data_IF_923742854573
#
_entry.id   IF_923742854573
#
_cell.length_a   1.000
_cell.length_b   1.000
_cell.length_c   1.000
_cell.angle_alpha   90.00
_cell.angle_beta   90.00
_cell.angle_gamma   90.00
#
_symmetry.space_group_name_H-M   'P 1'
#
loop_
_entity.id
_entity.type
_entity.pdbx_description
1 polymer ?
#
# COMPACT_ATOMS: atom_id res chain seq x y z
N UNK A 1 -44.08 -6.50 12.53
CA UNK A 1 -42.97 -5.70 11.36
C UNK A 1 -41.65 -5.26 12.38
N UNK A 2 -40.84 -6.14 11.90
CA UNK A 2 -39.36 -6.23 12.58
C UNK A 2 -38.98 -5.32 11.85
N UNK A 3 -38.23 -4.16 11.71
CA UNK A 3 -37.40 -3.29 11.03
C UNK A 3 -36.30 -4.01 10.60
N UNK A 4 -35.55 -3.51 9.87
CA UNK A 4 -33.88 -3.47 9.35
C UNK A 4 -33.01 -3.32 9.95
N UNK A 5 -31.87 -3.81 10.79
CA UNK A 5 -31.29 -3.76 11.08
C UNK A 5 -30.03 -2.71 10.25
N UNK A 6 -29.64 -1.53 10.00
CA UNK A 6 -28.84 -1.00 9.59
C UNK A 6 -26.90 -1.09 9.76
N UNK A 7 -26.50 -1.75 10.83
CA UNK A 7 -25.51 -2.05 11.02
C UNK A 7 -24.79 -3.20 10.36
N UNK A 8 -24.85 -3.28 9.29
CA UNK A 8 -24.01 -4.82 8.35
C UNK A 8 -22.63 -4.09 8.48
N UNK A 9 -22.17 -3.77 9.67
CA UNK A 9 -20.71 -3.04 10.01
C UNK A 9 -19.94 -4.09 8.70
N UNK A 10 -19.26 -3.22 7.24
CA UNK A 10 -18.48 -4.21 6.65
C UNK A 10 -17.15 -4.83 7.35
N UNK A 11 -17.10 -5.62 8.23
CA UNK A 11 -16.19 -6.33 9.06
C UNK A 11 -15.37 -7.50 7.79
N UNK A 12 -14.98 -6.35 6.78
CA UNK A 12 -13.94 -7.52 5.68
C UNK A 12 -13.06 -8.32 6.61
N UNK A 13 -13.17 -9.52 6.30
CA UNK A 13 -11.98 -10.06 6.98
C UNK A 13 -10.47 -9.93 6.61
N UNK A 14 -9.27 -9.65 7.79
CA UNK A 14 -8.19 -8.87 7.60
C UNK A 14 -7.91 -10.28 6.93
N UNK A 15 -6.73 -9.81 5.56
CA UNK A 15 -6.51 -10.70 4.85
C UNK A 15 -4.90 -11.27 5.03
N UNK A 16 -5.20 -12.98 5.24
CA UNK A 16 -4.21 -14.07 5.48
C UNK A 16 -3.22 -12.95 5.84
N UNK A 17 -1.84 -13.22 7.05
CA UNK A 17 -0.68 -12.39 6.75
C UNK A 17 0.38 -12.99 5.74
N UNK A 18 0.18 -14.13 6.08
CA UNK A 18 1.22 -14.75 5.20
C UNK A 18 0.88 -14.35 3.56
N UNK A 19 -0.76 -14.18 2.82
CA UNK A 19 -0.55 -13.63 1.55
C UNK A 19 -0.63 -12.40 1.87
N UNK A 20 -0.91 -11.28 2.54
CA UNK A 20 -0.07 -9.94 2.79
C UNK A 20 0.95 -9.70 2.56
N UNK A 21 1.75 -10.23 3.02
CA UNK A 21 3.32 -9.96 2.67
C UNK A 21 3.78 -10.22 1.25
N UNK A 22 3.25 -11.37 0.66
CA UNK A 22 3.36 -11.55 -0.77
C UNK A 22 3.15 -10.88 -1.52
N UNK A 23 1.78 -10.66 -1.27
CA UNK A 23 0.82 -9.53 -1.76
C UNK A 23 1.49 -7.72 -2.03
N UNK A 24 2.04 -7.47 -0.76
CA UNK A 24 2.69 -6.38 -0.81
C UNK A 24 4.28 -6.12 -1.42
N UNK A 25 4.88 -7.03 -1.46
CA UNK A 25 5.85 -7.44 -2.72
C UNK A 25 5.28 -7.34 -4.07
N UNK A 26 4.25 -7.53 -4.13
CA UNK A 26 3.95 -7.90 -5.68
C UNK A 26 3.33 -6.68 -6.03
N UNK A 27 2.71 -5.73 -5.05
CA UNK A 27 2.15 -4.67 -5.15
C UNK A 27 3.21 -3.14 -5.50
N UNK A 28 3.96 -3.48 -4.67
CA UNK A 28 5.51 -2.43 -4.69
C UNK A 28 5.93 -2.59 -6.26
N UNK A 29 6.44 -3.96 -6.25
CA UNK A 29 6.83 -4.13 -7.43
C UNK A 29 5.66 -3.66 -8.96
N UNK A 30 4.74 -3.97 -8.72
CA UNK A 30 3.48 -3.45 -9.67
C UNK A 30 3.33 -2.22 -10.10
N UNK A 31 3.33 -1.55 -8.90
CA UNK A 31 3.29 -0.36 -8.86
C UNK A 31 4.35 0.88 -9.53
N UNK A 32 5.31 0.58 -8.56
CA UNK A 32 6.63 0.97 -8.38
C UNK A 32 7.82 0.70 -9.30
N UNK A 33 7.69 -0.49 -10.15
CA UNK A 33 8.85 -0.85 -10.97
C UNK A 33 8.12 -1.64 -12.10
N UNK A 34 6.50 -1.59 -12.53
CA UNK A 34 6.10 -2.06 -13.47
C UNK A 34 6.72 -3.12 -13.64
N UNK A 35 7.27 -4.46 -13.30
CA UNK A 35 7.85 -5.44 -13.30
C UNK A 35 7.42 -6.37 -13.90
N UNK A 36 5.44 -6.30 -13.76
CA UNK A 36 4.30 -7.04 -14.47
C UNK A 36 3.77 -6.81 -15.58
N UNK A 37 3.35 -7.41 -16.65
CA UNK A 37 2.72 -7.16 -17.35
C UNK A 37 0.93 -6.89 -17.01
N UNK A 38 1.18 -6.07 -16.59
CA UNK A 38 0.03 -5.01 -15.88
C UNK A 38 -0.58 -6.09 -14.48
N UNK A 39 -1.66 -6.10 -14.48
CA UNK A 39 -2.78 -6.66 -13.31
C UNK A 39 -2.69 -8.24 -13.06
N UNK A 40 -2.87 -8.99 -14.85
CA UNK A 40 -3.21 -10.11 -14.88
C UNK A 40 -1.93 -10.94 -14.76
N UNK A 41 -0.58 -10.22 -14.43
CA UNK A 41 0.81 -10.67 -14.35
C UNK A 41 1.05 -10.68 -13.03
N UNK A 42 0.83 -9.56 -12.34
CA UNK A 42 0.76 -9.91 -10.33
C UNK A 42 -0.44 -10.44 -10.10
N UNK A 43 -1.49 -10.84 -10.84
CA UNK A 43 -2.37 -11.52 -10.14
C UNK A 43 -1.54 -12.60 -9.99
N UNK A 44 -0.83 -13.54 -11.57
CA UNK A 44 -0.38 -14.79 -11.66
C UNK A 44 0.47 -15.11 -10.86
N UNK A 45 1.21 -14.21 -10.10
CA UNK A 45 2.83 -14.12 -9.57
C UNK A 45 2.53 -14.30 -8.22
N UNK A 46 1.13 -13.51 -7.54
CA UNK A 46 0.67 -13.88 -6.21
C UNK A 46 0.11 -15.20 -6.13
N UNK A 47 -0.71 -15.99 -7.03
CA UNK A 47 -1.49 -16.68 -6.62
C UNK A 47 -0.04 -18.01 -6.81
N UNK A 48 0.88 -17.66 -7.21
CA UNK A 48 2.03 -18.74 -7.61
C UNK A 48 2.91 -18.31 -6.45
N UNK A 49 2.91 -17.34 -5.58
CA UNK A 49 4.02 -17.54 -4.70
C UNK A 49 3.01 -17.42 -3.02
N UNK A 50 1.81 -17.73 -3.22
CA UNK A 50 1.31 -18.01 -2.23
C UNK A 50 -0.09 -18.55 -2.50
N UNK A 51 -0.03 -19.96 -2.91
CA UNK A 51 -1.10 -20.67 -3.63
C UNK A 51 -2.07 -20.88 -2.14
N UNK A 52 -3.56 -21.43 -2.46
CA UNK A 52 -4.41 -21.46 -1.35
C UNK A 52 -5.87 -20.52 -1.58
N UNK A 53 -5.09 -19.99 -1.62
CA UNK A 53 -6.48 -18.70 -1.54
C UNK A 53 -7.69 -18.64 -3.00
N UNK A 54 -8.61 -17.62 -2.91
CA UNK A 54 -9.47 -17.71 -4.27
C UNK A 54 -9.04 -16.10 -5.21
N UNK A 55 -9.48 -16.81 -6.52
CA UNK A 55 -9.17 -15.16 -7.40
C UNK A 55 -9.68 -14.49 -6.52
N UNK A 56 -10.70 -14.25 -6.30
CA UNK A 56 -11.30 -12.95 -5.43
C UNK A 56 -10.47 -12.53 -4.04
N UNK A 57 -9.85 -13.63 -3.59
CA UNK A 57 -9.43 -12.70 -2.90
C UNK A 57 -7.79 -12.26 -3.30
N UNK A 58 -7.08 -13.05 -3.98
CA UNK A 58 -6.22 -12.54 -4.80
C UNK A 58 -6.34 -11.01 -5.25
N UNK A 59 -7.46 -10.77 -5.97
CA UNK A 59 -7.70 -9.55 -6.52
C UNK A 59 -7.79 -8.50 -5.53
N UNK A 60 -8.79 -8.53 -4.41
CA UNK A 60 -9.03 -7.86 -3.13
C UNK A 60 -7.76 -7.45 -2.66
N UNK A 61 -7.05 -8.05 -2.15
CA UNK A 61 -5.62 -7.87 -1.41
C UNK A 61 -4.69 -7.45 -2.61
N UNK A 62 -4.50 -7.48 -3.72
CA UNK A 62 -4.10 -6.54 -4.45
C UNK A 62 -4.48 -5.21 -4.85
N UNK A 63 -5.63 -5.68 -4.69
CA UNK A 63 -6.41 -3.82 -5.07
C UNK A 63 -6.44 -3.17 -3.64
N UNK A 64 -6.22 -3.68 -2.69
CA UNK A 64 -6.12 -2.95 -0.89
C UNK A 64 -4.74 -2.50 -0.89
N UNK A 65 -3.72 -3.21 -1.75
CA UNK A 65 -2.38 -3.18 -1.40
C UNK A 65 -1.80 -1.82 -2.44
N UNK A 66 -2.29 -1.60 -3.61
CA UNK A 66 -2.16 -0.95 -4.64
C UNK A 66 -2.97 0.30 -4.09
N UNK A 67 -3.79 -0.07 -3.56
CA UNK A 67 -4.85 1.26 -2.94
C UNK A 67 -3.92 2.18 -2.39
N UNK A 68 -3.01 1.29 -0.88
CA UNK A 68 -2.26 2.27 -0.19
C UNK A 68 -0.99 2.46 -0.82
N UNK A 69 -0.80 1.56 -1.42
CA UNK A 69 0.60 2.70 -2.29
C UNK A 69 0.05 3.62 -3.11
N UNK A 70 -0.82 4.06 -3.87
CA UNK A 70 -1.33 5.26 -4.55
C UNK A 70 -1.40 6.32 -3.46
N UNK A 71 -2.25 5.75 -2.15
CA UNK A 71 -2.31 6.60 -0.92
C UNK A 71 -1.00 7.22 -0.66
N UNK A 72 -0.02 6.15 -0.49
CA UNK A 72 1.09 6.76 0.53
C UNK A 72 2.33 7.69 -0.47
N UNK A 73 1.81 7.47 -1.63
CA UNK A 73 2.61 8.13 -2.55
C UNK A 73 1.81 9.90 -2.44
N UNK A 74 0.90 10.11 -2.16
CA UNK A 74 -0.30 10.98 -1.72
C UNK A 74 0.61 11.93 -0.76
N UNK A 75 0.46 11.03 0.31
CA UNK A 75 0.83 11.37 1.87
C UNK A 75 2.14 12.18 1.33
N UNK A 76 3.13 11.30 1.14
CA UNK A 76 4.69 11.96 0.99
C UNK A 76 4.77 12.89 0.55
N UNK A 77 3.84 13.37 -0.71
CA UNK A 77 3.91 14.62 -1.44
C UNK A 77 3.74 15.56 -0.18
N UNK A 78 2.22 15.56 0.46
CA UNK A 78 1.36 16.20 1.22
C UNK A 78 2.51 16.77 2.18
N UNK A 79 3.04 15.45 3.20
CA UNK A 79 4.29 15.82 4.31
C UNK A 79 5.66 16.28 3.94
N UNK A 80 6.56 15.86 2.27
CA UNK A 80 7.31 16.39 1.94
C UNK A 80 7.89 17.58 2.19
N UNK A 81 8.40 18.22 3.07
CA UNK A 81 8.82 19.45 3.32
C UNK A 81 9.87 20.05 2.72
N UNK A 82 9.88 21.13 1.98
CA UNK A 82 10.52 21.97 0.73
C UNK A 82 11.37 22.67 1.41
N UNK A 83 13.02 22.22 1.59
CA UNK A 83 14.16 22.89 2.32
C UNK A 83 14.43 23.83 1.29
N UNK A 84 14.03 25.09 1.84
CA UNK A 84 14.75 26.16 1.05
C UNK A 84 16.47 26.37 0.62
N UNK A 85 16.65 26.01 -0.61
CA UNK A 85 18.45 26.06 -0.64
C UNK A 85 18.76 24.60 -1.08
N UNK A 86 18.39 23.69 -1.17
CA UNK A 86 18.44 23.00 -1.40
C UNK A 86 18.93 22.51 -3.07
N UNK A 87 19.61 22.69 -3.86
CA UNK A 87 19.84 22.86 -5.36
C UNK A 87 19.57 20.97 -5.86
N UNK A 88 19.52 20.10 -5.32
CA UNK A 88 19.05 18.65 -5.00
C UNK A 88 18.23 18.26 -5.79
N UNK A 89 17.69 17.67 -6.69
CA UNK A 89 16.72 17.64 -7.45
C UNK A 89 15.75 16.13 -6.68
N UNK A 90 16.22 15.71 -5.25
CA UNK A 90 16.02 14.27 -4.84
C UNK A 90 16.01 14.81 -3.12
N UNK A 91 14.89 14.99 -2.78
CA UNK A 91 14.83 14.53 -1.37
C UNK A 91 15.44 13.73 -0.23
N UNK A 92 16.59 14.14 0.64
CA UNK A 92 16.72 13.14 1.71
C UNK A 92 15.26 12.70 2.72
N UNK A 93 15.68 11.23 3.17
CA UNK A 93 14.76 10.49 4.04
C UNK A 93 14.45 11.30 5.13
N UNK A 94 15.19 12.46 5.55
CA UNK A 94 15.11 13.50 6.56
C UNK A 94 14.32 14.46 6.35
N UNK A 95 13.63 14.49 5.15
CA UNK A 95 12.70 15.57 4.21
C UNK A 95 11.12 15.14 4.75
N UNK A 96 11.04 13.51 4.98
CA UNK A 96 9.91 13.47 4.94
C UNK A 96 9.42 13.04 6.52
N UNK A 97 8.09 13.60 6.88
CA UNK A 97 7.80 13.45 8.19
C UNK A 97 6.82 11.89 7.96
N UNK A 98 7.60 11.38 8.64
CA UNK A 98 7.36 9.71 8.40
C UNK A 98 5.83 9.35 9.12
N UNK A 99 6.00 9.94 10.50
CA UNK A 99 5.45 10.10 11.42
C UNK A 99 3.69 10.30 10.74
N UNK A 100 3.58 11.53 10.41
CA UNK A 100 2.89 12.19 9.71
C UNK A 100 2.24 10.94 8.52
N UNK A 101 2.97 11.01 7.42
CA UNK A 101 2.32 9.47 6.18
C UNK A 101 1.75 8.71 7.10
N UNK A 102 2.58 7.76 8.03
CA UNK A 102 1.81 7.04 8.80
C UNK A 102 0.60 7.52 9.47
N UNK A 103 0.36 8.43 10.07
CA UNK A 103 -1.04 8.63 10.56
C UNK A 103 -1.89 8.59 9.78
N UNK A 104 -1.73 9.26 8.35
CA UNK A 104 -2.59 9.27 7.13
C UNK A 104 -3.08 7.89 6.60
N UNK A 105 -1.77 7.12 6.09
CA UNK A 105 -2.55 5.73 6.10
C UNK A 105 -2.77 4.95 6.90
N UNK A 106 -3.13 5.23 8.20
CA UNK A 106 -3.38 4.39 9.23
C UNK A 106 -5.17 4.76 9.38
N UNK A 107 -5.58 5.96 8.61
CA UNK A 107 -7.10 6.30 8.25
C UNK A 107 -7.55 5.77 7.09
N UNK A 108 -6.32 4.76 6.21
CA UNK A 108 -7.29 4.26 4.81
C UNK A 108 -8.04 2.99 5.27
N UNK A 109 -7.96 2.69 7.18
CA UNK A 109 -8.33 1.20 7.70
C UNK A 109 -7.56 0.49 8.22
N UNK A 110 -8.20 -0.57 8.66
CA UNK A 110 -7.67 -1.36 9.53
C UNK A 110 -7.25 -2.78 8.41
N UNK A 111 -7.27 -2.66 7.75
CA UNK A 111 -7.39 -3.78 6.38
C UNK A 111 -6.17 -4.17 5.78
N UNK A 112 -4.85 -3.19 6.06
CA UNK A 112 -3.21 -3.44 5.97
C UNK A 112 -2.42 -3.26 7.24
N UNK A 113 -2.18 -4.21 7.73
CA UNK A 113 -1.16 -3.99 8.77
C UNK A 113 0.14 -2.99 8.73
N UNK A 114 0.11 -2.83 9.79
CA UNK A 114 1.48 -1.62 10.39
C UNK A 114 2.55 -1.68 9.53
N UNK A 115 2.71 -2.91 9.28
CA UNK A 115 4.65 -3.51 9.19
C UNK A 115 4.30 -3.06 7.28
N UNK A 116 3.20 -3.91 7.00
CA UNK A 116 2.97 -3.35 5.40
C UNK A 116 2.93 -2.04 4.98
N UNK A 117 1.95 -1.32 5.67
CA UNK A 117 2.22 0.34 5.49
C UNK A 117 3.48 0.83 5.90
N UNK A 118 4.27 0.72 6.80
CA UNK A 118 5.88 1.20 6.80
C UNK A 118 6.79 0.69 5.57
N UNK A 119 6.57 -0.72 5.13
CA UNK A 119 7.12 -1.37 3.63
C UNK A 119 7.04 -0.45 2.40
N UNK A 120 5.75 -0.62 2.33
CA UNK A 120 4.87 0.96 1.10
C UNK A 120 5.73 1.73 1.23
N UNK A 121 5.68 2.80 2.39
CA UNK A 121 6.01 4.16 2.67
C UNK A 121 7.74 4.12 2.23
N UNK A 122 8.40 3.14 2.87
CA UNK A 122 9.93 3.24 2.96
C UNK A 122 10.47 3.29 1.54
N UNK A 123 9.46 2.11 0.27
CA UNK A 123 9.72 2.10 -0.80
C UNK A 123 9.16 3.24 -2.10
N UNK A 124 7.94 3.42 -1.15
CA UNK A 124 7.64 5.06 -2.05
C UNK A 124 8.68 6.07 -1.79
N UNK A 125 9.29 6.34 -0.89
CA UNK A 125 10.29 7.00 -0.14
C UNK A 125 11.30 7.00 -1.21
N UNK A 126 12.06 5.86 -1.01
CA UNK A 126 13.36 5.32 -1.60
C UNK A 126 13.21 5.46 -3.28
N UNK A 127 11.92 5.45 -3.71
CA UNK A 127 12.00 5.45 -5.52
C UNK A 127 11.57 6.62 -5.57
N UNK A 128 10.23 7.71 -5.18
CA UNK A 128 10.03 8.66 -5.42
C UNK A 128 10.64 10.08 -5.21
N UNK A 129 11.57 10.01 -4.17
CA UNK A 129 12.23 11.24 -3.90
C UNK A 129 13.70 10.53 -3.24
N UNK A 130 14.14 9.60 -2.90
CA UNK A 130 15.67 9.35 -2.90
C UNK A 130 16.03 9.17 -4.36
N UNK A 131 15.79 9.38 -5.74
CA UNK A 131 16.35 8.61 -6.56
C UNK A 131 16.09 9.69 -7.91
#
# INVERSE_FOLDING_TARGET
MTGPDPNGGHDRPTPDPALLDVACDVAIRLKGHGDYKGRSGALKALARRAPGFTEEVYRDTLDLLCGAYDRAVEAIRTHRRERPGKTSRFAEFEDIDLDACLVELEAIGPGVATEQKRAILTWVIYWHDLK
#
